data_IF_776739365196
#
_entry.id   IF_776739365196
#
_cell.length_a   1.000
_cell.length_b   1.000
_cell.length_c   1.000
_cell.angle_alpha   90.00
_cell.angle_beta   90.00
_cell.angle_gamma   90.00
#
_symmetry.space_group_name_H-M   'P 1'
#
loop_
_entity.id
_entity.type
_entity.pdbx_description
1 polymer ?
#
# COMPACT_ATOMS: atom_id res chain seq x y z
N UNK A 1 -15.82 4.27 -11.87
CA UNK A 1 -15.58 3.51 -10.61
C UNK A 1 -14.70 3.03 -10.86
N UNK A 2 -13.52 3.67 -9.47
CA UNK A 2 -12.15 3.13 -10.09
C UNK A 2 -11.54 1.87 -9.59
N UNK A 3 -11.57 1.19 -10.75
CA UNK A 3 -11.36 -0.39 -10.05
C UNK A 3 -9.78 -0.72 -10.33
N UNK A 4 -9.58 -1.28 -8.81
CA UNK A 4 -8.17 -1.57 -8.57
C UNK A 4 -7.99 -2.73 -8.49
N UNK A 5 -7.08 -3.46 -8.58
CA UNK A 5 -6.17 -4.63 -8.93
C UNK A 5 -5.11 -4.55 -8.35
N UNK A 6 -4.72 -5.83 -7.41
CA UNK A 6 -3.23 -6.09 -7.02
C UNK A 6 -3.08 -7.59 -7.87
N UNK A 7 -1.18 -6.76 -8.67
CA UNK A 7 -0.81 -8.06 -9.20
C UNK A 7 0.49 -7.82 -8.47
N UNK A 8 0.85 -9.39 -7.62
CA UNK A 8 1.91 -9.95 -7.15
C UNK A 8 3.09 -10.63 -8.05
N UNK A 9 4.30 -10.00 -7.79
CA UNK A 9 4.91 -11.10 -8.63
C UNK A 9 6.50 -11.48 -7.80
N UNK A 10 6.78 -12.91 -8.41
CA UNK A 10 8.13 -13.60 -7.18
C UNK A 10 9.47 -13.07 -7.36
N UNK A 11 9.37 -12.03 -8.21
CA UNK A 11 10.72 -11.17 -8.65
C UNK A 11 11.49 -11.73 -9.29
N UNK A 12 10.93 -13.32 -9.95
CA UNK A 12 12.07 -13.65 -10.73
C UNK A 12 11.90 -13.53 -12.37
N UNK A 13 10.20 -12.53 -12.59
CA UNK A 13 9.92 -12.66 -13.77
C UNK A 13 10.63 -11.45 -15.05
N UNK A 14 10.58 -11.67 -15.69
CA UNK A 14 11.11 -10.55 -16.62
C UNK A 14 10.26 -9.24 -17.41
N UNK A 15 11.04 -8.63 -18.14
CA UNK A 15 10.15 -6.85 -17.87
C UNK A 15 8.87 -7.27 -18.81
N UNK A 16 8.66 -8.48 -19.72
CA UNK A 16 8.18 -8.65 -20.59
C UNK A 16 6.56 -9.69 -20.14
N UNK A 17 6.90 -10.51 -18.91
CA UNK A 17 5.88 -10.79 -18.52
C UNK A 17 5.21 -10.34 -17.47
N UNK A 18 5.93 -9.18 -16.98
CA UNK A 18 5.23 -8.47 -16.22
C UNK A 18 3.97 -7.17 -17.03
N UNK A 19 4.48 -7.00 -18.00
CA UNK A 19 3.63 -6.14 -19.15
C UNK A 19 2.59 -7.28 -19.69
N UNK A 20 3.04 -8.09 -20.08
CA UNK A 20 1.83 -8.94 -20.23
C UNK A 20 0.46 -8.96 -19.43
N UNK A 21 1.21 -9.13 -18.06
CA UNK A 21 0.01 -9.59 -17.14
C UNK A 21 -0.68 -8.33 -16.91
N UNK A 22 0.12 -7.15 -16.82
CA UNK A 22 -0.54 -5.38 -16.84
C UNK A 22 -1.47 -5.20 -17.94
N UNK A 23 -1.17 -5.92 -19.03
CA UNK A 23 -2.34 -5.85 -20.06
C UNK A 23 -3.63 -6.54 -20.04
N UNK A 24 -3.48 -8.02 -19.23
CA UNK A 24 -4.80 -8.72 -19.38
C UNK A 24 -5.47 -8.06 -18.43
N UNK A 25 -5.29 -7.08 -17.57
CA UNK A 25 -6.18 -6.82 -16.54
C UNK A 25 -6.81 -5.85 -16.83
N UNK A 26 -8.10 -5.99 -16.78
CA UNK A 26 -9.07 -4.75 -16.63
C UNK A 26 -9.26 -3.79 -16.29
N UNK A 27 -8.28 -3.63 -14.88
CA UNK A 27 -8.36 -2.56 -14.07
C UNK A 27 -7.55 -1.03 -14.66
N UNK A 28 -8.41 0.24 -14.43
CA UNK A 28 -7.71 1.07 -15.05
C UNK A 28 -6.68 1.82 -13.90
N UNK A 29 -6.71 0.92 -12.23
CA UNK A 29 -5.36 1.73 -11.71
C UNK A 29 -5.28 0.02 -11.08
N UNK A 30 -3.35 -0.23 -10.84
CA UNK A 30 -3.11 -1.39 -10.68
C UNK A 30 -1.94 -1.28 -9.63
N UNK A 31 -1.81 -1.99 -8.40
CA UNK A 31 -1.08 -1.93 -7.58
C UNK A 31 0.48 -3.25 -7.37
N UNK A 32 1.35 -3.18 -8.30
CA UNK A 32 2.24 -3.99 -8.01
C UNK A 32 3.40 -4.42 -7.13
N UNK A 33 3.23 -5.48 -6.72
CA UNK A 33 3.79 -5.47 -5.58
C UNK A 33 4.77 -6.72 -5.69
N UNK A 34 6.01 -6.48 -5.33
CA UNK A 34 7.63 -6.98 -5.88
C UNK A 34 8.31 -7.46 -4.21
N UNK A 35 8.74 -8.54 -4.29
CA UNK A 35 9.57 -7.93 -3.57
C UNK A 35 10.99 -7.69 -3.48
N UNK A 36 11.98 -7.95 -2.06
CA UNK A 36 13.47 -7.03 -2.22
C UNK A 36 14.03 -7.03 -3.19
N UNK A 37 14.41 -7.75 -3.96
CA UNK A 37 15.13 -8.80 -4.96
C UNK A 37 14.80 -8.78 -6.07
N UNK A 38 13.86 -8.07 -6.32
CA UNK A 38 12.69 -8.57 -7.85
C UNK A 38 13.69 -7.49 -8.79
N UNK A 39 14.40 -9.17 -10.03
CA UNK A 39 15.11 -8.79 -11.34
C UNK A 39 14.61 -7.66 -11.98
N UNK A 40 13.44 -6.87 -12.06
CA UNK A 40 13.46 -5.59 -12.66
C UNK A 40 13.55 -4.24 -12.13
N UNK A 41 14.77 -4.13 -10.84
CA UNK A 41 15.07 -3.59 -10.24
C UNK A 41 16.63 -3.31 -10.41
N UNK A 42 16.84 -4.06 -11.13
CA UNK A 42 18.44 -4.38 -11.49
C UNK A 42 18.65 -2.96 -12.45
N UNK A 43 17.74 -2.75 -13.21
CA UNK A 43 17.88 -1.91 -14.18
C UNK A 43 17.31 -0.59 -14.22
N UNK A 44 17.34 0.47 -14.20
CA UNK A 44 16.90 2.04 -14.07
C UNK A 44 16.02 1.86 -15.75
N UNK A 45 16.65 1.50 -16.56
CA UNK A 45 16.15 1.03 -18.15
C UNK A 45 15.09 0.30 -18.08
N UNK A 46 14.59 -0.61 -16.98
CA UNK A 46 13.68 -1.43 -17.13
C UNK A 46 12.39 -0.86 -16.62
N UNK A 47 13.02 -0.36 -15.74
CA UNK A 47 11.34 0.57 -14.61
C UNK A 47 11.02 1.86 -15.69
N UNK A 48 12.24 2.55 -16.41
CA UNK A 48 11.46 3.32 -17.41
C UNK A 48 10.05 3.00 -18.71
N UNK A 49 10.90 1.65 -19.15
CA UNK A 49 10.12 0.81 -20.17
C UNK A 49 9.07 0.73 -19.18
N UNK A 50 8.41 0.08 -18.36
CA UNK A 50 7.71 -0.14 -17.90
C UNK A 50 6.67 0.66 -17.28
N UNK A 51 7.09 2.21 -17.14
CA UNK A 51 6.35 3.19 -17.49
C UNK A 51 6.18 3.60 -18.36
N UNK A 52 6.99 4.01 -19.72
CA UNK A 52 6.38 3.82 -20.99
C UNK A 52 5.06 3.02 -21.19
N UNK A 53 5.09 2.17 -21.02
CA UNK A 53 4.47 0.90 -21.29
C UNK A 53 3.01 1.29 -20.64
N UNK A 54 2.90 1.45 -19.91
CA UNK A 54 1.67 1.79 -18.72
C UNK A 54 0.66 3.17 -18.82
N UNK A 55 1.94 3.91 -19.39
CA UNK A 55 1.40 5.54 -19.91
C UNK A 55 0.86 5.21 -21.48
N UNK A 56 1.33 4.57 -21.81
CA UNK A 56 0.68 3.96 -23.25
C UNK A 56 -0.25 3.47 -23.40
N UNK A 57 -0.97 2.63 -22.30
CA UNK A 57 -2.32 1.50 -22.37
C UNK A 57 -2.90 2.54 -21.33
N UNK A 58 -2.24 3.58 -20.72
CA UNK A 58 -3.43 4.83 -20.03
C UNK A 58 -3.71 3.94 -18.94
N UNK A 59 -2.87 3.23 -17.99
CA UNK A 59 -3.15 2.62 -17.23
C UNK A 59 -2.41 3.43 -16.05
N UNK A 60 -2.63 4.06 -14.42
CA UNK A 60 -2.12 4.11 -13.49
C UNK A 60 -1.48 3.04 -12.84
N UNK A 61 0.05 3.01 -12.69
CA UNK A 61 0.87 2.17 -11.64
C UNK A 61 1.03 2.51 -10.20
N UNK A 62 0.81 2.01 -9.47
CA UNK A 62 1.78 1.97 -8.16
C UNK A 62 2.30 0.88 -7.39
N UNK A 63 3.69 0.87 -7.66
CA UNK A 63 4.99 0.30 -6.61
C UNK A 63 4.88 -0.04 -5.27
N UNK A 64 4.87 -1.16 -5.11
CA UNK A 64 4.70 -1.70 -3.44
C UNK A 64 6.20 -2.70 -3.26
N UNK A 65 7.38 -2.18 -2.61
CA UNK A 65 8.22 -2.96 -2.61
C UNK A 65 8.98 -2.66 -1.09
N UNK A 66 9.75 -3.73 -0.50
CA UNK A 66 10.33 -3.48 0.47
C UNK A 66 11.97 -2.85 0.64
N UNK A 67 12.21 -3.03 -1.31
CA UNK A 67 13.43 -2.48 -1.72
C UNK A 67 13.46 -0.67 -1.29
N UNK A 68 14.03 -0.22 -0.81
CA UNK A 68 14.35 0.99 -0.34
C UNK A 68 15.09 2.07 -1.42
N UNK A 69 16.22 1.52 -1.99
CA UNK A 69 17.21 2.00 -3.22
C UNK A 69 15.69 1.78 -4.02
N UNK A 70 15.35 0.52 -4.45
CA UNK A 70 14.62 0.76 -5.83
C UNK A 70 13.33 1.77 -6.00
N UNK A 71 12.84 2.19 -4.42
CA UNK A 71 11.76 2.73 -4.30
C UNK A 71 12.25 4.69 -4.89
N UNK A 72 13.73 4.95 -4.52
CA UNK A 72 13.69 6.39 -4.75
C UNK A 72 14.02 6.32 -6.31
N UNK A 73 14.74 5.15 -6.89
CA UNK A 73 14.88 4.96 -8.07
C UNK A 73 13.47 5.22 -8.51
N UNK A 74 12.80 4.54 -8.33
CA UNK A 74 11.07 4.46 -8.95
C UNK A 74 10.15 5.96 -9.06
N UNK A 75 10.37 6.33 -7.92
CA UNK A 75 10.15 8.00 -7.71
C UNK A 75 10.88 8.80 -8.45
N UNK A 76 11.98 8.71 -8.82
CA UNK A 76 12.75 9.93 -9.63
C UNK A 76 12.17 9.30 -11.15
N UNK A 77 11.69 8.17 -11.35
CA UNK A 77 10.99 8.03 -12.69
C UNK A 77 9.74 8.13 -12.68
N UNK A 78 8.65 8.74 -11.66
CA UNK A 78 7.57 9.88 -11.72
C UNK A 78 6.24 8.31 -11.32
N UNK A 79 6.63 7.13 -10.86
CA UNK A 79 5.59 6.62 -10.87
C UNK A 79 5.38 5.94 -9.25
N UNK A 80 4.81 6.35 -8.49
CA UNK A 80 3.90 6.22 -7.11
C UNK A 80 4.49 5.25 -6.77
N UNK A 81 5.15 5.15 -5.41
CA UNK A 81 5.31 4.53 -4.44
C UNK A 81 4.66 4.02 -3.21
N UNK A 82 4.48 3.05 -2.60
CA UNK A 82 3.86 2.91 -1.59
C UNK A 82 5.25 2.31 -0.45
N UNK A 83 5.56 2.30 0.79
CA UNK A 83 6.27 1.33 1.46
C UNK A 83 5.38 -0.13 1.52
N UNK A 84 6.12 -0.80 1.41
CA UNK A 84 5.86 -2.74 1.80
C UNK A 84 5.24 -2.28 3.55
N UNK A 85 4.26 -2.30 3.96
CA UNK A 85 4.60 -2.82 5.67
C UNK A 85 5.42 -3.60 6.04
N UNK A 86 6.31 -2.77 5.87
CA UNK A 86 7.63 -3.69 7.48
C UNK A 86 6.44 -3.87 8.17
N UNK A 87 6.27 -5.77 8.19
CA UNK A 87 6.26 -6.09 9.54
C UNK A 87 7.65 -6.05 10.01
N UNK A 88 7.49 -5.20 10.97
CA UNK A 88 8.76 -5.02 11.76
C UNK A 88 8.93 -6.24 12.70
N UNK A 89 10.25 -6.80 12.13
CA UNK A 89 10.38 -8.31 12.35
C UNK A 89 9.74 -8.39 13.96
N UNK A 90 8.78 -8.86 14.54
CA UNK A 90 7.79 -9.08 15.73
C UNK A 90 9.03 -10.13 16.47
N UNK A 91 10.19 -9.48 16.98
CA UNK A 91 11.03 -10.27 18.17
C UNK A 91 9.91 -10.46 19.09
N UNK A 92 9.70 -11.67 19.70
CA UNK A 92 8.43 -12.43 20.36
C UNK A 92 9.29 -11.75 21.66
N UNK A 93 8.84 -10.74 22.13
CA UNK A 93 8.82 -10.05 23.32
C UNK A 93 9.29 -10.95 24.62
N UNK A 94 10.72 -11.46 24.28
CA UNK A 94 10.82 -12.85 25.28
C UNK A 94 10.85 -12.61 26.37
N UNK A 95 9.92 -12.03 27.13
CA UNK A 95 9.74 -11.35 28.95
C UNK A 95 10.71 -12.79 29.68
N UNK A 96 11.49 -12.11 30.18
CA UNK A 96 12.10 -13.00 31.31
C UNK A 96 10.36 -13.50 32.16
N UNK A 97 10.65 -15.17 32.06
CA UNK A 97 9.80 -15.75 33.12
C UNK A 97 9.77 -15.21 34.49
N UNK A 98 9.82 -14.31 35.27
CA UNK A 98 10.01 -13.94 36.55
C UNK A 98 9.09 -14.77 37.06
N UNK A 99 9.41 -16.33 37.76
CA UNK A 99 8.99 -16.95 38.76
C UNK A 99 8.30 -15.95 39.82
N UNK A 100 7.12 -15.39 39.82
CA UNK A 100 6.43 -14.68 41.37
C UNK A 100 6.12 -15.70 41.68
N UNK A 101 5.61 -15.67 43.02
CA UNK A 101 4.95 -16.93 43.54
C UNK A 101 3.92 -16.20 44.04
N UNK A 102 2.68 -16.55 43.45
CA UNK A 102 1.33 -15.87 43.57
C UNK A 102 1.27 -15.58 45.43
N UNK A 103 1.00 -14.30 45.89
CA UNK A 103 -0.06 -13.88 46.87
C UNK A 103 -1.31 -14.41 46.88
N UNK A 104 -1.99 -15.21 47.98
CA UNK A 104 -3.26 -15.13 48.18
C UNK A 104 -3.90 -13.69 47.97
N UNK A 105 -5.42 -14.24 47.30
CA UNK A 105 -6.82 -13.30 46.94
C UNK A 105 -7.26 -12.88 47.98
N UNK A 106 -7.27 -12.12 49.16
CA UNK A 106 -8.30 -11.53 49.95
C UNK A 106 -8.93 -10.59 48.95
N UNK A 107 -10.52 -10.64 48.83
CA UNK A 107 -11.91 -10.00 49.02
C UNK A 107 -11.95 -8.99 49.42
N UNK A 108 -12.15 -7.77 49.02
CA UNK A 108 -12.32 -6.50 49.44
C UNK A 108 -13.19 -5.90 48.77
N UNK A 109 -14.56 -6.13 48.71
CA UNK A 109 -15.94 -4.88 48.30
C UNK A 109 -14.91 -3.72 48.80
N UNK A 110 -15.35 -2.79 47.39
CA UNK A 110 -15.02 -1.13 47.71
C UNK A 110 -16.57 -0.30 46.69
N UNK A 111 -17.17 -0.10 47.51
CA UNK A 111 -18.29 0.55 47.03
C UNK A 111 -17.53 2.02 46.26
N UNK A 112 -18.28 2.79 45.37
CA UNK A 112 -18.52 3.98 44.78
C UNK A 112 -19.16 4.85 45.24
N UNK A 113 -18.61 6.09 45.64
CA UNK A 113 -19.64 7.03 45.42
C UNK A 113 -19.42 7.88 44.62
N UNK A 114 -21.01 8.20 44.10
CA UNK A 114 -21.34 9.05 43.04
C UNK A 114 -21.21 10.24 43.41
N UNK A 115 -21.48 11.49 42.65
CA UNK A 115 -21.61 12.54 42.67
C UNK A 115 -20.53 13.82 42.98
N UNK A 116 -19.42 13.97 41.68
CA UNK A 116 -19.42 15.58 41.98
C UNK A 116 -19.38 16.44 40.21
N UNK A 117 -20.12 17.89 40.97
CA UNK A 117 -20.46 18.41 39.51
C UNK A 117 -18.86 18.97 38.99
N UNK A 118 -19.95 19.48 37.81
CA UNK A 118 -18.48 20.66 36.96
C UNK A 118 -19.11 21.40 37.09
N UNK A 119 -17.72 22.62 37.23
CA UNK A 119 -17.56 23.48 37.50
C UNK A 119 -17.50 24.51 35.90
N UNK A 120 -17.76 25.36 35.69
CA UNK A 120 -17.36 26.23 34.18
C UNK A 120 -15.94 27.05 34.51
N UNK A 121 -15.49 26.86 33.87
CA UNK A 121 -14.20 27.79 33.90
C UNK A 121 -13.53 28.17 32.66
N UNK A 122 -13.94 29.55 32.72
CA UNK A 122 -14.49 30.36 31.75
C UNK A 122 -13.36 31.61 31.53
N UNK A 123 -12.68 31.57 30.83
CA UNK A 123 -11.46 33.43 30.10
C UNK A 123 -10.29 33.44 31.02
N UNK A 124 -9.49 33.09 29.86
CA UNK A 124 -8.03 33.71 29.96
C UNK A 124 -7.24 33.97 28.76
N UNK A 125 -7.75 33.43 27.73
CA UNK A 125 -7.78 33.84 26.19
C UNK A 125 -7.91 35.03 25.72
N UNK A 126 -8.99 36.59 26.11
CA UNK A 126 -9.33 37.22 25.23
C UNK A 126 -8.39 38.40 26.16
N UNK A 127 -6.99 38.59 26.65
CA UNK A 127 -6.41 39.76 27.23
C UNK A 127 -5.04 39.32 26.59
N UNK A 128 -4.50 38.21 25.89
CA UNK A 128 -3.58 38.19 24.58
C UNK A 128 -3.83 38.53 23.45
N UNK A 129 -4.97 38.43 23.30
CA UNK A 129 -5.24 39.03 21.71
C UNK A 129 -4.93 40.96 21.57
N UNK A 130 -5.52 41.16 22.46
CA UNK A 130 -5.50 43.27 22.46
C UNK A 130 -3.98 43.31 22.24
N UNK A 131 -3.48 42.80 22.89
CA UNK A 131 -1.38 43.33 23.34
C UNK A 131 -1.05 43.18 22.21
N UNK A 132 -1.17 42.29 20.70
CA UNK A 132 -1.08 41.37 19.61
C UNK A 132 -1.08 42.21 18.66
N UNK A 133 -2.60 43.08 18.70
CA UNK A 133 -2.95 43.94 17.64
C UNK A 133 -2.23 45.56 17.31
N UNK A 134 -2.20 45.70 18.96
CA UNK A 134 -1.31 47.27 18.97
C UNK A 134 0.23 46.69 18.19
N UNK A 135 0.48 45.90 18.50
CA UNK A 135 1.92 45.76 18.22
C UNK A 135 2.18 45.45 16.36
N UNK A 136 1.29 45.63 16.08
CA UNK A 136 1.38 44.96 14.46
C UNK A 136 1.08 46.55 14.22
N UNK A 137 0.17 47.46 14.51
CA UNK A 137 -0.05 48.73 14.10
C UNK A 137 1.49 49.50 14.26
N UNK A 138 2.03 49.30 15.22
CA UNK A 138 3.20 49.93 15.17
C UNK A 138 4.95 49.54 14.29
N UNK A 139 4.11 48.28 13.86
CA UNK A 139 5.33 48.02 12.51
C UNK A 139 4.79 48.76 11.06
N UNK A 140 3.51 48.88 11.07
CA UNK A 140 2.94 49.02 9.68
C UNK A 140 3.08 50.76 9.41
N UNK A 141 3.60 51.45 10.44
CA UNK A 141 3.34 53.12 10.50
C UNK A 141 5.49 53.08 10.14
N UNK A 142 6.15 52.53 10.53
CA UNK A 142 7.85 51.85 10.22
C UNK A 142 7.92 52.22 9.09
N UNK A 143 7.02 51.58 8.20
CA UNK A 143 7.39 50.71 6.88
C UNK A 143 6.69 51.99 6.00
N UNK A 144 6.03 53.07 6.22
CA UNK A 144 5.80 53.92 5.49
C UNK A 144 6.70 55.20 5.76
N UNK A 145 7.73 54.82 6.22
CA UNK A 145 9.08 56.50 6.85
C UNK A 145 10.12 55.65 5.35
N UNK A 146 10.36 54.54 5.09
CA UNK A 146 10.76 54.08 4.30
C UNK A 146 10.79 54.22 2.42
N UNK A 147 10.17 55.50 1.92
CA UNK A 147 9.72 56.28 0.43
C UNK A 147 10.85 56.65 0.33
N UNK A 148 11.38 57.54 1.45
CA UNK A 148 12.45 58.87 1.59
C UNK A 148 14.00 58.29 1.12
N UNK A 149 13.98 57.04 1.21
CA UNK A 149 15.67 56.40 1.40
C UNK A 149 16.23 56.36 -0.26
N UNK A 150 17.52 57.18 -0.03
CA UNK A 150 18.59 57.59 -1.31
C UNK A 150 18.40 56.02 -2.20
N UNK A 151 17.87 56.35 -3.67
CA UNK A 151 18.80 55.62 -4.60
C UNK A 151 19.46 54.94 -4.61
N UNK A 152 20.63 55.10 -3.93
CA UNK A 152 22.08 54.48 -3.90
C UNK A 152 22.20 53.52 -3.03
N UNK A 153 21.28 53.26 -1.56
CA UNK A 153 21.37 51.93 -1.35
C UNK A 153 20.51 51.02 -1.57
N UNK A 154 19.64 51.54 -2.70
CA UNK A 154 18.64 49.87 -3.17
C UNK A 154 19.79 49.39 -4.18
N UNK A 155 20.97 50.26 -4.70
CA UNK A 155 21.98 50.23 -5.93
C UNK A 155 22.61 48.57 -5.47
N UNK A 156 23.10 48.88 -4.33
CA UNK A 156 24.37 48.33 -3.24
C UNK A 156 23.59 46.88 -2.84
N UNK A 157 22.18 46.80 -2.75
CA UNK A 157 21.36 45.56 -2.01
C UNK A 157 20.94 44.84 -3.37
N UNK A 158 20.74 45.39 -4.67
CA UNK A 158 20.54 44.78 -6.20
C UNK A 158 21.47 43.94 -6.71
N UNK A 159 23.21 44.79 -6.20
CA UNK A 159 24.04 44.02 -6.87
C UNK A 159 24.61 42.50 -5.76
N UNK A 160 24.27 42.49 -5.19
CA UNK A 160 24.32 41.59 -4.27
C UNK A 160 23.25 40.16 -4.38
N UNK A 161 22.34 40.62 -5.45
CA UNK A 161 21.42 39.65 -5.52
C UNK A 161 21.63 39.01 -6.59
N UNK A 162 22.70 39.35 -7.49
CA UNK A 162 22.96 38.66 -8.82
C UNK A 162 21.44 38.58 -9.93
N UNK A 163 21.11 39.69 -9.79
CA UNK A 163 19.60 39.84 -10.64
C UNK A 163 20.25 40.69 -11.70
N UNK A 164 19.98 40.23 -13.18
CA UNK A 164 20.37 41.36 -14.34
C UNK A 164 19.13 41.95 -14.71
N UNK A 165 19.51 43.41 -13.99
CA UNK A 165 18.47 44.65 -14.71
C UNK A 165 18.48 44.60 -16.20
N UNK A 166 17.57 44.16 -16.46
CA UNK A 166 16.87 45.24 -17.60
C UNK A 166 16.32 46.21 -17.88
N UNK A 167 17.22 47.05 -18.08
CA UNK A 167 16.62 48.61 -18.34
C UNK A 167 15.82 48.98 -19.34
N UNK A 168 14.43 49.63 -18.77
CA UNK A 168 13.26 49.40 -19.57
C UNK A 168 14.00 50.84 -20.19
N UNK A 169 14.45 50.83 -21.76
CA UNK A 169 14.94 52.36 -22.60
C UNK A 169 13.66 53.11 -23.07
N UNK A 170 12.93 53.80 -22.05
CA UNK A 170 11.63 54.65 -22.33
C UNK A 170 12.03 56.03 -23.33
N UNK A 171 12.37 55.75 -24.27
CA UNK A 171 12.57 57.02 -25.63
C UNK A 171 11.09 57.15 -25.88
N UNK A 172 10.90 58.27 -24.68
CA UNK A 172 9.42 59.34 -25.68
C UNK A 172 10.17 60.18 -26.78
N UNK A 173 9.53 59.48 -28.03
CA UNK A 173 10.14 60.86 -28.98
C UNK A 173 9.47 62.08 -28.66
N UNK A 174 10.39 62.94 -28.41
CA UNK A 174 10.26 64.49 -28.16
C UNK A 174 9.37 65.34 -29.45
N UNK A 175 8.00 65.04 -29.72
CA UNK A 175 7.20 65.81 -30.81
C UNK A 175 8.06 67.43 -30.62
N UNK A 176 8.71 67.86 -31.25
CA UNK A 176 8.88 68.96 -31.39
C UNK A 176 7.84 69.75 -32.16
N UNK A 177 6.97 70.62 -32.03
CA UNK A 177 5.84 71.62 -32.64
C UNK A 177 6.25 72.77 -31.54
N UNK A 178 7.46 73.36 -32.84
CA UNK A 178 6.76 74.22 -33.64
C UNK A 178 6.06 75.94 -32.82
N UNK A 179 6.46 76.55 -33.11
CA UNK A 179 6.24 77.89 -32.39
C UNK A 179 5.57 78.17 -33.97
N UNK A 180 4.47 79.36 -33.71
CA UNK A 180 4.32 80.12 -34.57
C UNK A 180 3.00 80.44 -35.04
N UNK A 181 2.43 81.94 -34.84
CA UNK A 181 1.47 82.29 -35.70
C UNK A 181 -0.11 82.52 -34.56
N UNK A 182 -0.44 83.45 -34.02
CA UNK A 182 -1.22 84.23 -33.28
C UNK A 182 -2.01 84.74 -35.11
N UNK A 183 -3.50 83.85 -34.16
CA UNK A 183 -4.28 84.30 -35.27
C UNK A 183 -5.36 85.47 -34.92
N UNK A 184 -5.33 86.62 -35.27
CA UNK A 184 -5.95 87.42 -35.70
C UNK A 184 -7.75 87.26 -34.76
N UNK A 185 -7.87 87.65 -33.60
CA UNK A 185 -9.26 87.32 -32.84
C UNK A 185 -10.43 88.90 -33.65
N UNK A 186 -10.99 87.93 -34.50
CA UNK A 186 -12.28 88.96 -35.01
C UNK A 186 -12.98 88.27 -34.69
N UNK A 187 -13.91 88.11 -33.34
CA UNK A 187 -14.52 87.47 -33.26
C UNK A 187 -15.92 88.40 -33.21
N UNK A 188 -16.78 89.06 -34.13
CA UNK A 188 -17.64 89.98 -34.17
C UNK A 188 -18.70 89.72 -32.62
N UNK A 189 -19.02 90.55 -32.05
CA UNK A 189 -19.94 90.51 -30.77
C UNK A 189 -20.82 90.06 -30.61
N UNK A 190 -22.05 89.84 -31.70
CA UNK A 190 -22.92 89.30 -31.76
C UNK A 190 -22.80 87.54 -31.95
N UNK A 191 -21.84 87.20 -32.27
CA UNK A 191 -21.48 85.97 -32.37
C UNK A 191 -21.00 85.06 -31.27
N UNK A 192 -20.57 85.62 -30.42
CA UNK A 192 -20.00 85.63 -29.26
C UNK A 192 -21.07 85.06 -28.48
N UNK A 193 -22.57 85.85 -28.29
CA UNK A 193 -24.20 85.63 -27.60
C UNK A 193 -24.32 84.40 -28.22
N UNK A 194 -24.70 83.82 -29.09
CA UNK A 194 -24.91 83.11 -29.81
C UNK A 194 -23.80 81.48 -29.33
N UNK A 195 -22.64 81.78 -29.23
CA UNK A 195 -21.67 80.66 -28.80
C UNK A 195 -22.27 80.46 -27.37
N UNK A 196 -22.48 81.63 -26.64
CA UNK A 196 -22.66 81.64 -25.35
C UNK A 196 -23.99 80.57 -25.00
N UNK A 197 -24.87 80.95 -25.53
CA UNK A 197 -26.18 80.52 -25.89
C UNK A 197 -26.07 78.83 -25.97
N UNK A 198 -25.54 78.77 -27.10
CA UNK A 198 -25.38 77.19 -27.57
C UNK A 198 -24.13 76.45 -26.17
N UNK A 199 -23.78 77.03 -25.78
CA UNK A 199 -22.99 76.40 -24.76
C UNK A 199 -23.65 75.79 -23.32
N UNK A 200 -24.21 77.15 -23.15
CA UNK A 200 -25.83 76.64 -22.10
C UNK A 200 -26.29 75.69 -22.50
N UNK A 201 -27.08 75.78 -23.50
CA UNK A 201 -27.87 74.80 -24.00
C UNK A 201 -27.32 73.60 -23.80
N UNK A 202 -25.53 73.39 -24.13
CA UNK A 202 -24.79 71.95 -24.60
C UNK A 202 -24.92 71.81 -22.97
N UNK A 203 -24.39 72.68 -22.30
CA UNK A 203 -24.13 72.42 -20.47
C UNK A 203 -24.92 71.75 -19.98
N UNK A 204 -26.90 72.13 -20.40
CA UNK A 204 -27.92 71.53 -19.80
C UNK A 204 -28.07 69.94 -20.70
N UNK A 205 -27.76 69.88 -21.76
CA UNK A 205 -28.01 68.79 -21.82
C UNK A 205 -27.24 67.78 -21.58
N UNK A 206 -25.72 68.38 -21.29
CA UNK A 206 -25.19 67.20 -20.74
C UNK A 206 -25.21 66.94 -19.01
N UNK A 207 -25.38 67.97 -18.59
CA UNK A 207 -26.31 67.87 -16.95
C UNK A 207 -27.68 66.34 -17.04
N UNK A 208 -28.65 67.24 -17.86
CA UNK A 208 -29.78 66.58 -17.89
C UNK A 208 -28.85 64.77 -18.04
N UNK A 209 -28.35 64.19 -18.96
CA UNK A 209 -27.82 63.20 -19.65
C UNK A 209 -27.12 62.51 -18.13
N UNK A 210 -26.42 63.58 -17.37
CA UNK A 210 -25.73 63.06 -16.25
C UNK A 210 -27.00 62.56 -14.77
N UNK A 211 -27.91 63.27 -14.75
CA UNK A 211 -28.76 63.12 -13.84
C UNK A 211 -29.43 61.80 -14.16
N UNK A 212 -29.64 61.15 -15.40
CA UNK A 212 -30.83 60.44 -16.01
C UNK A 212 -30.08 59.32 -15.82
N UNK A 213 -28.68 58.91 -16.55
CA UNK A 213 -27.88 57.85 -16.94
C UNK A 213 -27.29 57.42 -15.78
N UNK A 214 -26.24 57.69 -14.99
CA UNK A 214 -25.76 57.44 -13.80
C UNK A 214 -26.19 56.85 -12.72
N UNK A 215 -27.61 57.56 -12.68
CA UNK A 215 -28.31 56.68 -11.61
C UNK A 215 -28.94 55.20 -11.43
N UNK A 216 -29.04 55.31 -13.09
CA UNK A 216 -29.32 54.16 -14.08
C UNK A 216 -28.00 53.22 -14.44
N UNK A 217 -26.61 53.72 -13.52
CA UNK A 217 -25.62 52.98 -13.91
C UNK A 217 -25.79 51.58 -12.89
N UNK A 218 -25.50 50.22 -12.96
CA UNK A 218 -25.48 49.12 -12.20
C UNK A 218 -23.84 48.77 -12.14
N UNK A 219 -23.02 49.13 -11.06
CA UNK A 219 -21.49 49.02 -10.49
C UNK A 219 -21.47 47.57 -10.32
N UNK A 220 -21.42 46.50 -10.75
CA UNK A 220 -21.13 44.97 -10.74
C UNK A 220 -19.85 45.17 -9.81
N UNK A 221 -19.87 44.58 -8.66
CA UNK A 221 -18.53 44.46 -8.13
C UNK A 221 -18.55 42.74 -8.03
N UNK A 222 -17.57 42.34 -8.84
CA UNK A 222 -17.26 40.82 -9.08
C UNK A 222 -16.39 40.52 -8.11
N UNK A 223 -16.20 39.94 -6.58
CA UNK A 223 -15.04 39.98 -6.00
C UNK A 223 -14.79 38.44 -6.63
N UNK A 224 -12.74 39.03 -7.00
CA UNK A 224 -12.28 37.46 -7.81
C UNK A 224 -11.80 36.64 -6.37
N UNK A 225 -12.06 35.83 -5.85
CA UNK A 225 -11.15 35.33 -5.01
C UNK A 225 -10.13 34.71 -5.35
N UNK A 226 -8.84 34.92 -5.23
CA UNK A 226 -7.66 34.64 -5.56
C UNK A 226 -7.54 33.47 -5.02
N UNK A 227 -7.44 32.13 -5.00
CA UNK A 227 -6.21 31.74 -4.29
C UNK A 227 -5.00 31.76 -4.07
N UNK A 228 -4.41 32.96 -3.37
CA UNK A 228 -2.71 32.51 -3.47
C UNK A 228 -2.74 31.02 -2.52
N UNK A 229 -2.00 29.99 -3.32
CA UNK A 229 -1.47 29.30 -2.90
C UNK A 229 -0.10 29.51 -2.06
N UNK A 230 0.02 29.35 -0.72
CA UNK A 230 1.44 30.07 0.22
C UNK A 230 1.82 28.78 0.09
N UNK A 231 3.22 28.58 -0.12
CA UNK A 231 3.87 27.87 0.27
C UNK A 231 4.71 28.71 1.08
N UNK A 232 4.19 28.03 2.48
CA UNK A 232 5.29 28.03 3.88
C UNK A 232 6.31 26.98 4.22
N UNK A 233 7.65 27.44 4.12
CA UNK A 233 8.61 26.39 4.91
C UNK A 233 8.34 26.36 6.08
N UNK A 234 7.08 25.47 6.94
CA UNK A 234 7.89 25.40 8.13
C UNK A 234 8.54 24.41 8.84
N UNK A 235 9.32 24.38 9.49
CA UNK A 235 10.21 23.65 10.17
C UNK A 235 9.50 23.18 11.20
N UNK A 236 9.55 22.03 11.81
CA UNK A 236 8.62 21.44 13.21
C UNK A 236 9.85 20.83 13.64
N UNK A 237 9.82 21.28 14.96
CA UNK A 237 11.02 20.73 16.11
C UNK A 237 10.58 20.35 17.30
N UNK A 238 10.86 19.76 17.28
CA UNK A 238 10.13 18.90 19.20
C UNK A 238 10.43 19.52 20.24
N UNK A 239 10.16 20.04 20.59
CA UNK A 239 10.05 20.80 22.05
C UNK A 239 11.26 20.44 23.50
N UNK A 240 11.71 19.10 22.83
CA UNK A 240 12.54 18.21 24.03
C UNK A 240 13.76 18.56 23.71
N UNK A 241 14.05 19.19 22.54
CA UNK A 241 15.80 19.47 22.30
C UNK A 241 16.03 20.94 21.90
N UNK A 242 15.35 21.82 22.80
CA UNK A 242 15.37 22.94 22.89
C UNK A 242 16.53 23.19 24.01
N UNK A 243 18.12 23.91 23.71
CA UNK A 243 18.77 24.15 24.90
C UNK A 243 20.22 25.22 24.33
N UNK A 244 19.78 25.73 23.31
CA UNK A 244 20.34 27.20 22.72
C UNK A 244 19.51 28.45 22.46
N UNK A 245 20.16 29.53 23.11
CA UNK A 245 19.55 30.36 23.34
C UNK A 245 19.10 31.76 22.18
N UNK A 246 19.23 31.22 20.71
CA UNK A 246 19.66 32.01 19.60
C UNK A 246 17.93 32.16 19.55
N UNK A 247 17.33 33.38 19.83
CA UNK A 247 15.27 33.52 19.88
C UNK A 247 15.41 34.28 18.86
N UNK A 248 15.93 34.59 18.22
CA UNK A 248 16.18 35.89 17.20
C UNK A 248 16.19 35.32 15.30
N UNK A 249 16.70 34.06 15.21
CA UNK A 249 16.90 33.44 13.58
C UNK A 249 16.06 32.89 12.84
N UNK A 250 14.83 32.22 14.27
CA UNK A 250 14.00 31.51 13.33
C UNK A 250 12.61 31.49 13.50
N UNK A 251 12.53 32.41 12.51
CA UNK A 251 11.10 32.93 12.06
C UNK A 251 10.95 31.30 10.95
N UNK A 252 9.33 31.17 11.67
CA UNK A 252 9.12 29.76 11.00
C UNK A 252 9.47 28.12 11.74
N UNK A 253 9.42 28.33 12.76
CA UNK A 253 9.79 27.26 13.98
C UNK A 253 7.92 27.02 14.46
N UNK A 254 7.80 25.90 13.88
CA UNK A 254 6.17 25.93 14.82
C UNK A 254 6.33 24.65 15.71
N UNK A 255 6.06 24.75 16.68
CA UNK A 255 6.25 24.00 18.42
C UNK A 255 5.12 22.82 18.01
N UNK A 256 5.58 21.78 18.02
CA UNK A 256 4.61 20.45 17.92
C UNK A 256 3.86 20.25 19.51
N UNK A 257 3.04 19.98 19.97
CA UNK A 257 2.58 19.69 21.14
C UNK A 257 1.98 18.33 20.37
N UNK A 258 2.58 17.18 21.33
CA UNK A 258 2.43 15.36 20.64
C UNK A 258 1.28 15.78 21.73
N UNK A 259 0.20 14.99 21.14
CA UNK A 259 -0.66 14.57 21.54
C UNK A 259 -0.90 13.07 21.49
N UNK A 260 -0.70 12.43 23.03
CA UNK A 260 -0.86 11.25 23.42
C UNK A 260 -2.58 10.95 23.60
N UNK A 261 -2.77 10.40 21.87
CA UNK A 261 -4.36 9.99 21.25
C UNK A 261 -4.20 8.96 21.80
N UNK A 262 -5.17 7.60 22.49
CA UNK A 262 -4.92 6.15 22.40
C UNK A 262 -5.99 5.95 21.53
N UNK A 263 -5.71 5.61 20.52
CA UNK A 263 -6.32 4.48 19.28
C UNK A 263 -6.58 3.42 20.13
N UNK A 264 -7.93 2.93 19.78
CA UNK A 264 -7.99 1.86 19.77
C UNK A 264 -8.25 1.24 18.86
N UNK A 265 -7.60 1.16 17.79
CA UNK A 265 -7.45 0.23 16.75
C UNK A 265 -8.48 -1.12 16.84
N UNK A 266 -9.66 -1.41 16.40
CA UNK A 266 -10.53 -2.62 16.17
C UNK A 266 -10.02 -3.38 15.34
N UNK A 267 -9.33 -4.04 14.31
CA UNK A 267 -8.71 -4.59 13.72
C UNK A 267 -10.22 -5.53 13.15
N UNK A 268 -10.72 -5.91 12.54
CA UNK A 268 -11.06 -7.15 12.49
C UNK A 268 -10.94 -7.84 11.41
N UNK A 269 -10.21 -8.56 11.96
CA UNK A 269 -9.56 -10.01 11.07
C UNK A 269 -10.65 -10.64 11.29
N UNK A 270 -11.27 -10.98 10.13
CA UNK A 270 -12.04 -11.87 9.29
C UNK A 270 -10.84 -13.54 9.05
N UNK A 271 -10.72 -13.72 10.14
CA UNK A 271 -9.66 -15.33 9.90
C UNK A 271 -11.10 -15.94 10.64
N UNK A 272 -11.30 -16.15 8.61
CA UNK A 272 -12.38 -17.39 8.72
C UNK A 272 -11.13 -18.19 8.52
N UNK A 273 -10.71 -19.15 10.23
CA UNK A 273 -10.02 -20.38 10.87
C UNK A 273 -10.97 -21.57 10.07
N UNK A 274 -10.94 -21.95 9.15
CA UNK A 274 -11.77 -22.89 8.32
C UNK A 274 -10.87 -24.31 9.85
N UNK A 275 -12.02 -24.21 10.62
CA UNK A 275 -11.39 -25.15 11.93
C UNK A 275 -11.79 -26.50 11.12
N UNK A 276 -10.89 -27.24 11.22
CA UNK A 276 -10.76 -28.76 10.48
C UNK A 276 -11.37 -29.63 11.81
N UNK A 277 -12.71 -29.93 12.11
CA UNK A 277 -13.71 -30.89 12.45
C UNK A 277 -13.27 -32.57 12.41
N UNK A 278 -12.61 -32.48 11.28
CA UNK A 278 -12.52 -33.91 11.06
C UNK A 278 -11.25 -34.97 11.21
N UNK A 279 -11.12 -35.86 10.97
CA UNK A 279 -10.36 -37.34 11.51
C UNK A 279 -9.28 -36.92 10.45
N UNK A 280 -8.20 -36.62 11.09
CA UNK A 280 -6.84 -36.92 9.99
C UNK A 280 -6.67 -38.42 9.41
N UNK A 281 -6.53 -38.11 8.09
CA UNK A 281 -6.27 -39.58 7.04
C UNK A 281 -4.95 -40.59 8.35
N UNK A 282 -5.75 -41.31 8.38
CA UNK A 282 -4.57 -42.58 9.16
C UNK A 282 -4.23 -43.74 8.03
N UNK A 283 -2.91 -44.38 7.53
CA UNK A 283 -2.88 -45.50 6.68
C UNK A 283 -1.19 -46.07 7.23
N UNK A 284 -0.78 -46.98 6.20
CA UNK A 284 0.58 -47.59 6.41
C UNK A 284 1.11 -47.70 5.04
N UNK A 285 2.36 -47.31 5.27
CA UNK A 285 3.73 -47.34 4.08
C UNK A 285 4.73 -48.30 4.20
N UNK A 286 4.76 -48.85 2.82
CA UNK A 286 5.49 -50.11 3.08
C UNK A 286 7.13 -49.26 2.40
N UNK A 287 7.92 -49.25 3.36
CA UNK A 287 9.51 -48.68 2.06
C UNK A 287 10.10 -49.75 2.15
N UNK A 288 10.36 -49.97 0.89
CA UNK A 288 11.12 -50.99 0.64
C UNK A 288 12.53 -50.74 0.33
N UNK A 289 13.86 -51.34 0.78
CA UNK A 289 15.00 -50.64 0.26
C UNK A 289 15.88 -52.18 -0.34
N UNK A 290 16.04 -51.79 -1.52
CA UNK A 290 16.65 -52.32 -2.32
C UNK A 290 18.40 -52.64 -2.53
N UNK A 291 19.14 -51.44 -1.62
CA UNK A 291 20.42 -51.70 -1.53
C UNK A 291 21.39 -52.75 -0.33
N UNK A 292 22.47 -52.67 -0.49
CA UNK A 292 23.22 -54.44 -0.29
C UNK A 292 23.65 -53.04 1.34
N UNK A 293 23.00 -52.07 1.77
CA UNK A 293 23.07 -51.64 3.23
C UNK A 293 21.82 -51.10 4.19
N UNK A 294 22.09 -50.98 5.18
CA UNK A 294 20.52 -50.21 5.94
C UNK A 294 20.46 -48.93 5.43
N UNK A 295 19.48 -48.44 5.43
CA UNK A 295 18.72 -47.38 4.74
C UNK A 295 18.41 -46.90 6.22
N UNK A 296 19.25 -45.44 7.24
CA UNK A 296 18.45 -45.15 8.27
C UNK A 296 17.87 -43.81 8.18
N UNK A 297 16.41 -43.63 8.28
CA UNK A 297 15.80 -42.26 8.13
C UNK A 297 15.58 -41.84 9.52
N UNK A 298 15.85 -40.29 9.33
CA UNK A 298 15.63 -39.44 10.89
C UNK A 298 14.19 -39.53 10.49
N UNK A 299 13.86 -39.33 12.66
CA UNK A 299 12.27 -38.74 12.70
C UNK A 299 12.18 -37.28 11.91
N UNK A 300 11.09 -36.78 11.63
CA UNK A 300 10.79 -35.54 10.53
C UNK A 300 11.25 -36.21 8.94
N UNK A 301 11.62 -36.89 8.63
CA UNK A 301 11.92 -37.56 7.11
C UNK A 301 10.92 -37.00 6.58
N UNK A 302 10.93 -36.37 5.76
CA UNK A 302 9.52 -36.06 4.58
C UNK A 302 9.38 -37.15 3.51
N UNK A 303 8.51 -37.23 3.38
CA UNK A 303 7.54 -37.96 2.35
C UNK A 303 6.62 -37.31 1.40
N UNK A 304 6.75 -37.66 0.28
CA UNK A 304 5.81 -36.43 -0.82
C UNK A 304 5.12 -37.58 -1.43
N UNK A 305 3.72 -37.34 -1.56
CA UNK A 305 2.99 -37.77 -2.50
C UNK A 305 3.24 -37.01 -3.88
N UNK A 306 2.38 -37.35 -4.96
CA UNK A 306 2.85 -36.73 -5.91
C UNK A 306 1.99 -35.55 -6.50
N UNK A 307 0.95 -35.25 -5.51
CA UNK A 307 -0.13 -33.79 -5.01
C UNK A 307 0.61 -33.28 -4.46
N UNK A 308 1.85 -33.24 -4.03
CA UNK A 308 2.70 -31.92 -2.87
C UNK A 308 2.14 -32.52 -1.49
N UNK A 309 1.36 -33.50 -1.14
CA UNK A 309 1.11 -33.60 0.32
C UNK A 309 2.38 -34.05 0.66
N UNK A 310 2.70 -33.56 1.94
CA UNK A 310 3.98 -34.35 2.77
C UNK A 310 3.51 -35.01 4.41
N UNK A 311 3.51 -35.97 4.56
CA UNK A 311 3.90 -36.88 6.08
C UNK A 311 5.03 -36.57 6.42
N UNK A 312 5.41 -36.74 7.69
CA UNK A 312 6.67 -36.65 8.62
C UNK A 312 6.77 -38.29 9.18
N UNK A 313 8.32 -38.70 9.30
CA UNK A 313 7.95 -40.29 9.90
C UNK A 313 8.25 -39.65 11.29
N UNK A 314 7.33 -40.14 12.42
CA UNK A 314 6.88 -40.01 13.68
C UNK A 314 8.33 -40.10 14.30
N UNK A 315 8.93 -41.68 14.13
CA UNK A 315 10.59 -41.64 14.62
C UNK A 315 11.46 -42.53 13.93
N UNK A 316 12.51 -42.47 14.55
CA UNK A 316 13.63 -42.69 13.47
C UNK A 316 13.19 -44.20 12.92
N UNK A 317 13.34 -44.74 11.72
CA UNK A 317 13.40 -46.44 11.16
C UNK A 317 14.53 -46.24 10.44
N UNK A 318 14.80 -47.66 10.94
CA UNK A 318 16.19 -47.87 9.95
C UNK A 318 15.64 -49.25 9.16
N UNK A 319 15.55 -49.20 7.78
CA UNK A 319 15.18 -50.26 6.98
C UNK A 319 15.81 -51.38 6.78
N UNK A 320 16.08 -52.30 6.64
CA UNK A 320 17.07 -52.96 6.47
C UNK A 320 17.61 -53.81 5.33
N UNK A 321 19.03 -53.52 5.12
CA UNK A 321 19.56 -54.00 3.52
C UNK A 321 18.44 -55.13 2.95
N UNK A 322 18.42 -54.73 1.64
CA UNK A 322 17.58 -55.83 1.03
C UNK A 322 16.02 -56.03 0.97
N UNK A 323 15.58 -55.54 2.18
CA UNK A 323 14.60 -55.96 3.03
C UNK A 323 13.55 -54.83 3.08
N UNK A 324 12.36 -55.22 4.22
CA UNK A 324 11.31 -53.43 3.87
C UNK A 324 10.81 -53.71 5.33
N UNK A 325 10.33 -52.23 5.48
CA UNK A 325 9.82 -51.88 6.98
C UNK A 325 8.10 -51.15 6.44
N UNK A 326 6.84 -51.57 7.19
CA UNK A 326 5.88 -51.16 7.16
C UNK A 326 5.61 -50.63 8.36
N UNK A 327 5.12 -48.89 8.10
CA UNK A 327 5.14 -47.80 9.02
C UNK A 327 3.90 -47.20 8.83
N UNK A 328 3.34 -46.93 10.37
CA UNK A 328 2.00 -46.24 9.82
C UNK A 328 2.18 -44.80 10.56
N UNK A 329 1.34 -44.03 9.97
CA UNK A 329 1.43 -42.19 9.23
C UNK A 329 -0.35 -41.93 9.50
N UNK A 330 -0.01 -40.58 10.00
CA UNK A 330 -1.43 -40.01 10.18
C UNK A 330 -0.83 -38.92 9.56
N UNK A 331 -1.47 -37.72 8.28
CA UNK A 331 -1.99 -36.95 7.50
C UNK A 331 -2.35 -35.70 8.79
N UNK A 332 -1.31 -34.66 8.67
CA UNK A 332 -1.15 -33.31 9.12
C UNK A 332 -2.49 -32.54 8.39
N UNK A 333 -3.52 -32.15 9.81
CA UNK A 333 -4.77 -31.55 9.49
C UNK A 333 -4.57 -30.52 8.20
N UNK A 334 -3.45 -30.04 8.16
CA UNK A 334 -3.19 -28.69 7.20
C UNK A 334 -2.35 -29.41 5.98
N UNK A 335 -1.76 -28.80 5.41
CA UNK A 335 -0.72 -29.40 4.15
C UNK A 335 -0.08 -27.79 4.36
N UNK A 336 1.39 -28.09 3.37
CA UNK A 336 2.79 -27.29 3.23
C UNK A 336 1.89 -25.34 3.11
N UNK A 337 0.61 -25.38 2.34
CA UNK A 337 0.34 -24.31 1.41
C UNK A 337 -1.19 -23.66 2.45
N UNK A 338 -1.19 -24.65 4.13
CA UNK A 338 -2.08 -24.12 4.76
C UNK A 338 -3.67 -24.62 4.40
N UNK A 339 -3.94 -25.30 3.36
CA UNK A 339 -5.11 -26.16 3.15
C UNK A 339 -5.64 -27.04 3.46
N UNK A 340 -6.68 -27.05 4.49
CA UNK A 340 -7.33 -28.73 4.76
C UNK A 340 -6.92 -29.67 4.10
N UNK A 341 -6.19 -30.78 4.34
CA UNK A 341 -6.10 -32.30 3.55
C UNK A 341 -6.98 -32.87 3.95
N UNK A 342 -8.20 -33.14 4.50
CA UNK A 342 -9.37 -33.70 4.46
C UNK A 342 -9.45 -34.94 4.17
N UNK A 343 -10.15 -35.47 2.92
CA UNK A 343 -10.72 -35.88 1.73
C UNK A 343 -9.23 -36.59 1.24
N UNK A 344 -8.49 -35.26 0.61
CA UNK A 344 -7.21 -35.60 -0.11
C UNK A 344 -6.02 -36.30 0.49
N UNK A 345 -6.20 -36.61 1.89
CA UNK A 345 -5.79 -37.96 2.63
C UNK A 345 -5.52 -38.68 2.25
N UNK A 346 -6.68 -38.89 1.80
CA UNK A 346 -6.55 -40.75 1.29
C UNK A 346 -6.40 -40.90 0.03
N UNK A 347 -5.32 -42.10 0.02
CA UNK A 347 -4.22 -42.00 -1.08
C UNK A 347 -4.79 -43.31 -1.44
N UNK A 348 -4.43 -43.24 -2.96
CA UNK A 348 -4.75 -44.59 -3.55
C UNK A 348 -3.65 -45.88 -3.02
N UNK A 349 -3.83 -47.09 -3.16
CA UNK A 349 -3.10 -47.98 -3.01
C UNK A 349 -2.10 -48.26 -4.05
N UNK A 350 -1.00 -48.37 -4.37
CA UNK A 350 0.09 -48.16 -4.83
C UNK A 350 0.56 -46.71 -5.49
N UNK A 351 0.17 -45.81 -4.89
CA UNK A 351 0.87 -44.67 -5.22
C UNK A 351 2.42 -44.24 -4.78
N UNK A 352 3.12 -43.86 -5.64
CA UNK A 352 4.67 -43.72 -5.70
C UNK A 352 5.11 -42.67 -4.24
N UNK A 353 5.78 -42.87 -4.02
CA UNK A 353 6.02 -41.76 -2.60
C UNK A 353 7.70 -41.46 -3.13
N UNK A 354 7.67 -39.85 -3.08
CA UNK A 354 9.20 -39.60 -3.09
C UNK A 354 9.82 -39.02 -1.84
N UNK A 355 11.16 -39.41 -1.36
CA UNK A 355 11.73 -38.54 -0.22
C UNK A 355 12.17 -37.21 -0.78
N UNK A 356 11.66 -35.64 -0.34
CA UNK A 356 12.83 -34.38 -1.03
C UNK A 356 13.81 -34.53 0.14
N UNK A 357 15.21 -34.39 -1.00
CA UNK A 357 16.24 -34.21 -0.48
C UNK A 357 17.06 -35.33 -1.02
N UNK A 358 16.43 -36.30 -1.34
CA UNK A 358 17.37 -37.54 -1.76
C UNK A 358 17.79 -37.89 -3.22
N UNK A 359 19.20 -38.16 -3.18
CA UNK A 359 19.12 -37.58 -4.95
C UNK A 359 18.57 -38.70 -5.60
N UNK A 360 17.86 -38.41 -7.07
CA UNK A 360 17.07 -39.48 -7.84
C UNK A 360 17.52 -41.22 -7.77
N UNK A 361 18.60 -40.84 -8.34
CA UNK A 361 19.54 -42.86 -7.86
C UNK A 361 19.50 -43.28 -6.32
N UNK A 362 18.98 -42.91 -5.47
CA UNK A 362 18.83 -43.11 -4.52
C UNK A 362 17.59 -43.34 -4.11
N UNK A 363 16.50 -42.27 -4.75
CA UNK A 363 14.54 -42.70 -4.90
C UNK A 363 14.73 -43.80 -5.34
N UNK A 364 14.72 -44.20 -6.35
CA UNK A 364 14.83 -45.35 -7.60
C UNK A 364 14.89 -46.43 -6.42
N UNK A 365 16.11 -46.41 -5.61
CA UNK A 365 16.74 -47.68 -4.86
C UNK A 365 15.33 -48.09 -3.68
N UNK A 366 14.68 -46.97 -3.34
CA UNK A 366 14.11 -46.89 -2.40
C UNK A 366 12.23 -46.99 -2.92
N UNK A 367 12.05 -48.77 -3.00
CA UNK A 367 10.70 -48.72 -3.73
C UNK A 367 9.57 -48.13 -2.93
N UNK A 368 8.38 -47.94 -3.22
CA UNK A 368 7.59 -47.21 -1.79
C UNK A 368 6.72 -47.96 -2.55
N UNK A 369 5.71 -48.27 -1.52
CA UNK A 369 4.55 -49.10 -2.04
C UNK A 369 3.69 -49.35 -0.90
N UNK A 370 2.47 -48.56 -1.07
CA UNK A 370 1.29 -49.00 0.16
C UNK A 370 0.48 -50.13 0.27
N UNK A 371 0.54 -50.95 1.71
CA UNK A 371 0.54 -52.41 2.02
C UNK A 371 -0.97 -52.30 1.95
N UNK A 372 -1.05 -53.18 1.75
CA UNK A 372 -2.62 -54.11 1.94
C UNK A 372 -2.66 -55.24 1.67
N UNK A 373 -1.35 -55.91 1.36
CA UNK A 373 -0.82 -57.12 1.07
C UNK A 373 -0.70 -58.37 1.64
N UNK A 374 -1.10 -58.01 3.79
CA UNK A 374 -0.97 -59.04 4.43
C UNK A 374 -2.10 -59.45 4.90
N UNK A 375 -3.47 -59.00 4.45
CA UNK A 375 -4.68 -59.60 4.66
C UNK A 375 -5.40 -60.08 3.52
N UNK A 376 -4.82 -59.60 2.36
CA UNK A 376 -5.87 -60.34 1.12
C UNK A 376 -4.70 -61.89 0.80
N UNK A 377 -3.20 -62.05 0.80
CA UNK A 377 -2.78 -62.88 1.32
C UNK A 377 -3.05 -64.46 1.71
N UNK A 378 -3.26 -63.81 2.87
CA UNK A 378 -4.35 -64.91 4.06
C UNK A 378 -5.71 -65.17 3.66
N UNK A 379 -6.67 -64.02 2.86
CA UNK A 379 -7.50 -64.29 2.22
C UNK A 379 -7.50 -65.58 1.75
N UNK A 380 -6.62 -65.45 0.46
CA UNK A 380 -6.62 -65.90 -0.91
C UNK A 380 -6.04 -67.54 -0.68
N UNK A 381 -5.41 -67.42 1.05
CA UNK A 381 -4.76 -69.54 1.04
C UNK A 381 -5.90 -69.50 1.87
N UNK A 382 -7.28 -68.81 3.14
CA UNK A 382 -8.12 -69.29 3.53
C UNK A 382 -8.98 -69.72 2.51
N UNK A 383 -9.29 -69.15 1.34
CA UNK A 383 -10.71 -69.09 0.49
C UNK A 383 -10.12 -70.11 -0.57
N UNK A 384 -9.40 -70.70 -0.48
CA UNK A 384 -8.85 -72.06 -1.61
C UNK A 384 -10.04 -73.41 -1.04
N UNK A 385 -10.76 -73.04 -0.64
CA UNK A 385 -11.85 -74.37 -0.10
C UNK A 385 -13.59 -74.39 -0.64
N UNK A 386 -13.80 -73.53 -0.78
CA UNK A 386 -15.09 -72.99 -1.35
C UNK A 386 -15.76 -72.09 -2.55
N UNK A 387 -16.09 -72.95 -3.17
CA UNK A 387 -16.84 -71.98 -4.52
C UNK A 387 -17.69 -71.19 -4.42
N UNK A 388 -18.55 -71.78 -3.32
CA UNK A 388 -19.74 -71.20 -3.24
C UNK A 388 -19.66 -69.62 -1.94
N UNK A 389 -18.78 -69.55 -1.19
CA UNK A 389 -17.99 -68.50 -0.66
C UNK A 389 -17.90 -67.19 -1.66
N UNK A 390 -16.86 -67.84 -2.32
CA UNK A 390 -16.17 -66.69 -3.40
C UNK A 390 -17.52 -65.96 -5.09
N UNK A 391 -18.35 -67.09 -4.64
CA UNK A 391 -19.56 -66.21 -5.37
C UNK A 391 -20.80 -65.63 -4.70
N UNK A 392 -20.53 -66.05 -3.75
CA UNK A 392 -21.48 -64.67 -2.79
C UNK A 392 -20.61 -63.46 -2.50
N UNK A 393 -19.61 -63.87 -2.31
CA UNK A 393 -18.58 -62.14 -2.01
C UNK A 393 -18.65 -61.60 -3.58
N UNK A 394 -18.86 -62.23 -4.48
CA UNK A 394 -18.55 -61.41 -5.91
C UNK A 394 -19.85 -60.93 -6.03
N UNK A 395 -20.97 -61.68 -5.65
CA UNK A 395 -22.30 -61.21 -5.43
C UNK A 395 -22.83 -59.99 -4.76
N UNK A 396 -21.99 -59.89 -3.67
CA UNK A 396 -21.78 -58.98 -2.98
C UNK A 396 -21.06 -57.75 -3.16
N UNK A 397 -19.89 -57.41 -4.30
CA UNK A 397 -18.68 -56.64 -4.74
C UNK A 397 -19.97 -55.87 -5.66
N UNK A 398 -20.77 -56.65 -6.31
CA UNK A 398 -21.34 -56.44 -7.78
C UNK A 398 -22.56 -55.34 -7.40
N UNK A 399 -22.91 -55.67 -6.31
CA UNK A 399 -23.99 -54.48 -5.60
C UNK A 399 -23.58 -53.52 -5.07
N UNK A 400 -22.38 -53.05 -5.16
CA UNK A 400 -21.92 -52.01 -4.43
C UNK A 400 -20.70 -50.80 -5.14
N UNK A 401 -20.54 -51.27 -6.33
CA UNK A 401 -19.67 -50.47 -7.52
C UNK A 401 -20.26 -50.22 -8.06
N UNK A 402 -20.81 -48.89 -8.14
CA UNK A 402 -21.41 -47.89 -8.87
C UNK A 402 -19.70 -47.03 -9.92
N UNK A 403 -19.48 -48.18 -10.79
CA UNK A 403 -18.29 -47.31 -12.04
C UNK A 403 -18.56 -45.97 -12.58
N UNK A 404 -18.14 -44.84 -11.74
CA UNK A 404 -18.36 -43.99 -12.45
C UNK A 404 -16.47 -43.64 -13.16
N UNK A 405 -16.90 -43.52 -14.78
CA UNK A 405 -15.30 -43.60 -15.41
C UNK A 405 -14.81 -44.68 -15.51
N UNK A 406 -15.16 -45.95 -16.12
CA UNK A 406 -14.65 -46.73 -16.76
C UNK A 406 -14.80 -46.81 -18.82
N UNK A 407 -13.91 -47.11 -19.41
CA UNK A 407 -13.56 -47.16 -20.75
C UNK A 407 -13.93 -48.11 -20.78
N UNK A 408 -15.13 -47.85 -22.46
CA UNK A 408 -15.51 -49.54 -22.80
C UNK A 408 -14.48 -50.64 -22.87
N UNK A 409 -13.42 -50.04 -22.83
CA UNK A 409 -12.05 -51.01 -23.00
C UNK A 409 -12.03 -52.22 -22.01
N UNK A 410 -12.08 -51.32 -20.84
CA UNK A 410 -11.66 -51.83 -19.43
C UNK A 410 -12.88 -52.96 -18.85
N UNK A 411 -14.48 -52.89 -19.94
CA UNK A 411 -15.38 -53.77 -19.17
C UNK A 411 -15.18 -54.92 -20.23
N UNK A 412 -14.54 -55.24 -21.67
CA UNK A 412 -14.17 -56.31 -22.15
C UNK A 412 -13.22 -56.75 -21.57
N UNK A 413 -12.45 -56.67 -20.80
CA UNK A 413 -11.66 -57.12 -20.08
C UNK A 413 -12.11 -57.93 -18.67
N UNK A 414 -13.32 -57.52 -18.28
CA UNK A 414 -13.86 -58.23 -16.52
C UNK A 414 -15.02 -58.97 -16.63
N UNK A 415 -15.33 -59.12 -18.21
CA UNK A 415 -16.29 -60.09 -19.03
C UNK A 415 -15.52 -61.29 -18.79
#
# INVERSE_FOLDING_TARGET
MISLRILSFNGQETLHEITEEIQQSKADSLSLLFPRKAKIFKQKTDLQKLRNFCDEIQKEITIITQNSKARKEIESIGIRTLPSLEYEDYTPFEQPLKKESLPNIFTTQTTIPDNQEIEEVISDTDILIENKIEKILETVENKNRIENSDANDVKKTLEKLNISYIPIDRRIPQQKNRTTNNPHKIISKPVLHSLFILATVAFLLFGFIIQTVIPAAQVTITPSKKEIEMHINANFSDKRTYTEPNLLEKHNEVFMQSLQTNFQFTDRFTHVSKEFNGENAKGSIKLINNTNEDITLRKTTKLSFEDNLIIQLPEWITIPKNGNIIISFSMPPKDTYGSIVGNRGNKKKGEKLTIPGLPEEMQKNVNKQTSMDLHIKTIKNELHNNKYEIMEFLDILNKFIIIDNCSEEDYEVFE
#
